data_IF_589990397283
#
_entry.id   IF_589990397283
#
_cell.length_a   1.000
_cell.length_b   1.000
_cell.length_c   1.000
_cell.angle_alpha   90.00
_cell.angle_beta   90.00
_cell.angle_gamma   90.00
#
_symmetry.space_group_name_H-M   'P 1'
#
loop_
_entity.id
_entity.type
_entity.pdbx_description
1 polymer ?
#
# COMPACT_ATOMS: atom_id res chain seq x y z
N UNK A 1 39.28 37.67 18.26
CA UNK A 1 39.07 36.87 17.00
C UNK A 1 38.15 38.13 16.03
N UNK A 2 38.04 38.67 14.77
CA UNK A 2 37.67 39.74 14.05
C UNK A 2 35.97 38.87 13.59
N UNK A 3 35.58 39.42 14.84
CA UNK A 3 33.95 39.06 14.31
C UNK A 3 33.37 39.01 13.01
N UNK A 4 33.84 39.28 12.24
CA UNK A 4 33.51 40.31 11.22
C UNK A 4 33.88 38.64 10.30
N UNK A 5 35.67 38.40 10.18
CA UNK A 5 36.00 37.16 9.48
C UNK A 5 34.53 35.37 9.90
N UNK A 6 34.65 35.63 11.62
CA UNK A 6 34.14 34.41 12.52
C UNK A 6 32.37 34.47 11.17
N UNK A 7 31.50 35.66 11.53
CA UNK A 7 30.59 35.78 10.65
C UNK A 7 30.87 35.45 8.97
N UNK A 8 31.21 35.58 8.65
CA UNK A 8 31.84 34.88 7.15
C UNK A 8 31.53 33.35 6.98
N UNK A 9 32.84 33.25 7.77
CA UNK A 9 33.18 31.60 8.11
C UNK A 9 32.05 30.57 8.08
N UNK A 10 31.29 31.56 9.36
CA UNK A 10 30.21 30.75 9.86
C UNK A 10 29.04 31.09 8.63
N UNK A 11 29.18 31.81 7.71
CA UNK A 11 27.74 31.73 6.58
C UNK A 11 28.34 30.69 5.49
N UNK A 12 29.07 30.74 5.04
CA UNK A 12 29.73 29.81 4.18
C UNK A 12 29.85 28.24 4.90
N UNK A 13 30.26 27.82 6.15
CA UNK A 13 30.02 26.70 6.60
C UNK A 13 28.23 26.03 6.43
N UNK A 14 27.87 27.26 6.94
CA UNK A 14 26.06 26.91 7.18
C UNK A 14 25.43 26.76 5.55
N UNK A 15 26.05 27.58 4.75
CA UNK A 15 25.27 27.57 3.30
C UNK A 15 25.55 26.16 2.59
N UNK A 16 26.79 25.92 2.84
CA UNK A 16 27.31 24.59 2.34
C UNK A 16 26.69 23.16 2.63
N UNK A 17 26.29 23.31 4.26
CA UNK A 17 25.93 22.61 4.50
C UNK A 17 24.39 22.14 4.05
N UNK A 18 23.61 23.01 3.88
CA UNK A 18 22.48 23.30 3.60
C UNK A 18 22.30 22.76 2.30
N UNK A 19 22.90 23.35 1.07
CA UNK A 19 23.50 22.70 -0.13
C UNK A 19 23.73 21.35 -0.12
N UNK A 20 24.80 20.85 0.77
CA UNK A 20 24.98 19.24 0.37
C UNK A 20 23.88 18.51 1.05
N UNK A 21 23.04 18.69 2.32
CA UNK A 21 21.33 18.41 2.67
C UNK A 21 20.31 18.10 1.69
N UNK A 22 20.35 19.64 0.89
CA UNK A 22 19.05 19.76 0.07
C UNK A 22 20.01 19.06 -1.12
N UNK A 23 20.97 18.45 -1.25
CA UNK A 23 21.41 17.31 -2.97
C UNK A 23 21.17 16.35 -2.56
N UNK A 24 21.45 15.44 -1.36
CA UNK A 24 21.21 14.27 -0.74
C UNK A 24 20.00 14.13 -0.85
N UNK A 25 18.93 14.87 0.08
CA UNK A 25 17.25 14.82 0.45
C UNK A 25 16.80 14.98 -1.26
N UNK A 26 17.24 15.85 -2.38
CA UNK A 26 16.41 15.50 -3.99
C UNK A 26 17.35 14.01 -4.22
N UNK A 27 18.16 14.09 -4.27
CA UNK A 27 18.92 12.95 -5.23
C UNK A 27 18.26 11.26 -4.68
N UNK A 28 18.03 11.52 -3.29
CA UNK A 28 17.58 9.79 -2.77
C UNK A 28 16.56 9.22 -3.14
N UNK A 29 16.76 8.31 -4.13
CA UNK A 29 15.73 7.31 -4.71
C UNK A 29 15.39 6.48 -4.24
N UNK A 30 15.66 6.37 -2.95
CA UNK A 30 15.13 5.37 -2.16
C UNK A 30 13.77 4.76 -1.86
N UNK A 31 13.15 6.82 -1.05
CA UNK A 31 11.71 6.52 -1.14
C UNK A 31 10.39 6.72 -2.31
N UNK A 32 11.75 6.99 -3.67
CA UNK A 32 10.66 6.45 -5.04
C UNK A 32 10.52 5.44 -4.98
N UNK A 33 11.47 4.53 -4.80
CA UNK A 33 11.76 3.14 -5.48
C UNK A 33 10.54 2.28 -4.46
N UNK A 34 10.82 2.81 -2.94
CA UNK A 34 9.82 2.06 -2.57
C UNK A 34 8.30 2.29 -2.33
N UNK A 35 8.14 3.42 -2.86
CA UNK A 35 6.94 4.20 -3.39
C UNK A 35 6.23 3.14 -4.54
N UNK A 36 7.40 3.23 -5.58
CA UNK A 36 7.19 2.38 -6.83
C UNK A 36 6.70 0.61 -6.57
N UNK A 37 7.23 0.23 -5.38
CA UNK A 37 7.07 -0.90 -5.12
C UNK A 37 5.61 -0.95 -4.37
N UNK A 38 5.48 -0.19 -3.63
CA UNK A 38 3.89 -0.11 -2.71
C UNK A 38 2.71 0.17 -3.91
N UNK A 39 2.93 0.79 -4.94
CA UNK A 39 2.18 1.22 -5.77
C UNK A 39 2.36 -0.01 -6.71
N UNK A 40 2.67 -0.85 -6.86
CA UNK A 40 2.82 -1.96 -7.56
C UNK A 40 2.17 -3.46 -6.77
N UNK A 41 2.36 -3.66 -5.66
CA UNK A 41 1.60 -4.33 -4.61
C UNK A 41 0.61 -3.85 -4.30
N UNK A 42 -0.12 -2.54 -4.47
CA UNK A 42 -1.73 -2.59 -4.04
C UNK A 42 -2.05 -2.71 -5.64
N UNK A 43 -1.45 -2.37 -6.52
CA UNK A 43 -2.39 -2.74 -8.06
C UNK A 43 -2.31 -4.36 -8.34
N UNK A 44 -1.22 -5.24 -8.27
CA UNK A 44 -1.19 -6.39 -7.90
C UNK A 44 -2.55 -7.15 -7.08
N UNK A 45 -3.13 -6.53 -5.66
CA UNK A 45 -3.83 -7.15 -4.64
C UNK A 45 -5.05 -6.44 -5.66
N UNK A 46 -5.53 -5.66 -6.37
CA UNK A 46 -6.58 -5.21 -7.07
C UNK A 46 -6.64 -6.33 -7.94
N UNK A 47 -5.71 -6.58 -8.91
CA UNK A 47 -6.35 -7.34 -10.11
C UNK A 47 -6.66 -8.84 -9.31
N UNK A 48 -5.50 -9.10 -8.61
CA UNK A 48 -6.06 -11.03 -7.33
C UNK A 48 -7.89 -10.78 -7.22
N UNK A 49 -7.63 -9.57 -6.45
CA UNK A 49 -9.19 -9.81 -5.76
C UNK A 49 -10.21 -9.61 -6.94
N UNK A 50 -10.40 -8.35 -7.36
CA UNK A 50 -11.07 -9.00 -9.10
C UNK A 50 -11.32 -10.44 -9.60
N UNK A 51 -10.37 -11.03 -9.49
CA UNK A 51 -10.12 -12.05 -10.27
C UNK A 51 -10.65 -13.21 -9.27
N UNK A 52 -10.52 -12.76 -8.13
CA UNK A 52 -11.24 -13.82 -7.28
C UNK A 52 -12.37 -13.81 -6.98
N UNK A 53 -12.97 -12.52 -6.61
CA UNK A 53 -13.91 -11.82 -6.13
C UNK A 53 -15.17 -12.52 -7.48
N UNK A 54 -14.90 -11.95 -8.92
CA UNK A 54 -15.24 -12.68 -10.14
C UNK A 54 -16.51 -11.71 -9.99
N UNK A 55 -16.71 -10.49 -9.38
CA UNK A 55 -17.64 -9.63 -10.15
C UNK A 55 -17.85 -8.51 -11.48
N UNK A 56 -18.61 -8.52 -12.29
CA UNK A 56 -18.77 -7.22 -13.10
C UNK A 56 -18.16 -5.82 -12.76
N UNK A 57 -18.53 -5.39 -11.47
CA UNK A 57 -18.13 -4.30 -11.01
C UNK A 57 -17.29 -4.17 -9.85
N UNK A 58 -16.23 -3.98 -9.39
CA UNK A 58 -15.80 -3.87 -7.93
C UNK A 58 -15.19 -2.66 -7.84
N UNK A 59 -15.90 -1.96 -6.87
CA UNK A 59 -15.05 -0.72 -6.47
C UNK A 59 -14.45 -1.10 -5.21
N UNK A 60 -13.00 -0.51 -4.69
CA UNK A 60 -12.28 -0.85 -3.84
C UNK A 60 -11.77 0.50 -3.81
N UNK A 61 -11.52 0.68 -2.28
CA UNK A 61 -10.49 1.02 -0.97
C UNK A 61 -9.58 0.35 -0.24
N UNK A 62 -8.43 1.53 -0.74
CA UNK A 62 -7.25 0.71 -0.96
C UNK A 62 -6.21 1.93 -0.55
N UNK A 63 -4.48 1.56 0.02
CA UNK A 63 -3.78 2.39 0.40
C UNK A 63 -3.76 3.59 -0.91
N UNK A 64 -3.73 3.27 -2.37
CA UNK A 64 -3.70 4.32 -3.56
C UNK A 64 -5.13 4.90 -3.24
N UNK A 65 -6.26 4.68 -2.82
CA UNK A 65 -7.37 5.06 -2.99
C UNK A 65 -7.27 6.81 -2.51
N UNK A 66 -7.82 7.95 -3.23
CA UNK A 66 -7.34 9.52 -2.67
C UNK A 66 -8.71 9.25 -1.94
N UNK A 67 -10.11 8.68 -1.91
CA UNK A 67 -11.04 9.10 -1.02
C UNK A 67 -11.11 7.93 -0.06
N UNK A 68 -10.60 7.97 0.79
CA UNK A 68 -10.67 7.13 2.23
C UNK A 68 -11.70 6.76 3.00
N UNK A 69 -13.06 7.04 2.77
CA UNK A 69 -13.97 7.28 3.14
C UNK A 69 -14.93 6.33 4.13
N UNK A 70 -13.98 5.08 3.91
CA UNK A 70 -15.12 3.72 4.25
C UNK A 70 -14.52 3.37 5.40
N UNK A 71 -13.24 3.79 5.84
CA UNK A 71 -12.63 3.40 7.37
C UNK A 71 -10.96 3.21 6.85
N UNK A 72 -9.87 2.65 7.67
CA UNK A 72 -8.66 2.85 7.28
C UNK A 72 -7.88 1.86 6.85
N UNK A 73 -7.03 1.71 5.61
CA UNK A 73 -5.90 0.97 4.81
C UNK A 73 -4.85 1.37 5.02
N UNK A 74 -4.55 0.23 4.75
CA UNK A 74 -2.99 -0.04 5.00
C UNK A 74 -2.24 -0.85 4.11
N UNK A 75 -0.67 -0.85 3.73
CA UNK A 75 0.13 -1.62 3.25
C UNK A 75 1.42 -1.14 3.97
N UNK A 76 1.97 -2.53 4.21
CA UNK A 76 3.45 -2.87 4.67
C UNK A 76 3.72 -3.53 4.35
N UNK A 77 5.33 -3.66 4.66
CA UNK A 77 5.90 -4.89 4.56
C UNK A 77 5.84 -5.82 5.19
N UNK A 78 6.35 -7.36 4.96
CA UNK A 78 6.16 -8.23 5.99
C UNK A 78 7.62 -9.19 5.25
N UNK A 79 7.67 -10.16 5.97
CA UNK A 79 9.21 -10.75 6.53
C UNK A 79 9.60 -11.28 4.66
N UNK A 80 8.19 -11.97 3.77
CA UNK A 80 8.61 -12.45 2.66
C UNK A 80 7.54 -11.68 1.53
N UNK A 81 7.33 -10.34 1.70
CA UNK A 81 6.48 -9.88 0.93
C UNK A 81 5.64 -8.41 1.45
N UNK A 82 4.18 -8.72 1.23
CA UNK A 82 3.62 -7.32 1.67
C UNK A 82 2.16 -7.93 2.46
N UNK A 83 1.89 -7.31 3.12
CA UNK A 83 0.42 -7.11 3.54
C UNK A 83 -0.52 -5.94 3.30
N UNK A 84 -1.73 -6.08 2.03
CA UNK A 84 -2.72 -4.98 1.64
C UNK A 84 -3.77 -5.60 2.39
N UNK A 85 -4.29 -4.02 2.81
CA UNK A 85 -5.64 -4.05 3.49
C UNK A 85 -6.82 -3.17 3.11
N UNK A 86 -7.74 -3.22 3.10
CA UNK A 86 -9.07 -2.30 2.15
C UNK A 86 -10.23 -2.87 2.10
N UNK A 87 -10.71 -1.88 1.65
CA UNK A 87 -12.90 -2.69 1.15
C UNK A 87 -13.35 -2.76 -0.32
N UNK A 88 -14.02 -3.60 -0.30
CA UNK A 88 -14.36 -3.94 -1.68
C UNK A 88 -16.55 -3.95 -1.63
N UNK A 89 -16.91 -3.61 -3.07
CA UNK A 89 -18.03 -3.94 -3.34
C UNK A 89 -18.35 -3.71 -4.28
N UNK A 90 -19.80 -4.78 -4.92
CA UNK A 90 -20.10 -5.00 -5.50
C UNK A 90 -21.24 -4.17 -6.28
N UNK A 91 -20.87 -3.14 -6.48
CA UNK A 91 -21.60 -2.04 -6.96
C UNK A 91 -22.68 -1.05 -5.67
N UNK A 92 -23.44 -0.29 -6.22
CA UNK A 92 -23.62 0.64 -4.57
C UNK A 92 -24.55 0.10 -4.25
N UNK A 93 -25.18 -0.83 -4.40
CA UNK A 93 -26.39 -1.26 -3.33
C UNK A 93 -25.95 -2.38 -2.52
N UNK A 94 -24.52 -2.80 -3.02
CA UNK A 94 -23.70 -3.79 -1.95
C UNK A 94 -22.95 -3.23 -0.52
N UNK A 95 -22.58 -3.67 0.50
CA UNK A 95 -21.90 -3.41 1.83
C UNK A 95 -20.45 -3.16 1.17
N UNK A 96 -20.26 -2.41 2.11
CA UNK A 96 -18.45 -2.78 2.11
C UNK A 96 -18.14 -3.63 2.99
N UNK A 97 -17.21 -4.58 2.02
CA UNK A 97 -16.28 -5.66 2.72
C UNK A 97 -15.22 -5.48 2.77
N UNK A 98 -14.72 -5.85 3.71
CA UNK A 98 -12.75 -5.40 4.41
C UNK A 98 -12.39 -6.46 3.99
N UNK A 99 -11.38 -6.49 3.48
CA UNK A 99 -10.19 -7.76 3.04
C UNK A 99 -8.68 -7.37 3.57
N UNK A 100 -8.11 -7.95 3.41
CA UNK A 100 -6.29 -8.48 4.15
C UNK A 100 -5.84 -9.45 2.94
N UNK A 101 -5.15 -8.97 2.51
CA UNK A 101 -4.43 -9.45 1.03
C UNK A 101 -3.29 -9.52 1.64
N UNK A 102 -2.23 -11.08 2.08
CA UNK A 102 -0.81 -11.22 1.95
C UNK A 102 -0.58 -11.32 0.16
N UNK A 103 0.76 -11.13 0.22
CA UNK A 103 1.29 -11.17 -1.19
C UNK A 103 2.90 -11.38 -0.68
N UNK A 104 3.53 -12.73 -1.49
CA UNK A 104 4.17 -13.05 -1.50
C UNK A 104 5.44 -11.85 -2.38
N UNK A 105 6.74 -12.14 -2.53
CA UNK A 105 7.94 -11.55 -3.27
C UNK A 105 7.62 -11.26 -4.41
N UNK A 106 7.18 -12.11 -5.10
CA UNK A 106 6.59 -12.37 -6.18
C UNK A 106 5.40 -11.87 -6.21
N UNK A 107 4.89 -10.63 -5.71
CA UNK A 107 3.56 -10.12 -5.42
C UNK A 107 2.22 -11.40 -6.20
N UNK A 108 2.26 -12.65 -5.69
CA UNK A 108 1.40 -13.60 -6.08
C UNK A 108 0.67 -13.50 -4.25
N UNK A 109 -1.04 -13.80 -4.31
CA UNK A 109 -1.57 -14.53 -3.14
C UNK A 109 -1.09 -14.93 -2.50
N UNK A 110 -0.43 -15.12 -1.22
CA UNK A 110 0.16 -16.40 0.16
C UNK A 110 -1.22 -16.62 0.59
N UNK A 111 -1.92 -15.44 1.27
CA UNK A 111 -3.11 -15.68 1.86
C UNK A 111 -4.32 -14.51 1.66
N UNK A 112 -5.51 -14.51 1.52
CA UNK A 112 -6.28 -13.53 1.03
C UNK A 112 -7.39 -13.79 2.06
N UNK A 113 -7.87 -12.82 3.19
CA UNK A 113 -8.68 -12.73 4.64
C UNK A 113 -9.61 -11.71 3.65
N UNK A 114 -11.20 -12.42 3.55
CA UNK A 114 -12.61 -11.58 3.17
C UNK A 114 -13.34 -11.79 4.33
N UNK A 115 -14.09 -10.61 4.79
CA UNK A 115 -15.06 -10.83 5.80
C UNK A 115 -16.28 -10.49 4.59
N UNK A 116 -17.20 -11.55 3.67
CA UNK A 116 -18.13 -11.43 3.49
C UNK A 116 -19.12 -12.47 3.42
N UNK A 117 -20.31 -12.72 3.30
CA UNK A 117 -21.61 -13.87 3.55
C UNK A 117 -21.90 -14.39 1.86
N UNK A 118 -21.39 -14.11 0.56
CA UNK A 118 -21.63 -14.30 -0.18
C UNK A 118 -20.85 -16.01 -0.52
N UNK A 119 -22.58 -16.93 -0.62
CA UNK A 119 -21.92 -18.28 -0.84
C UNK A 119 -21.16 -18.90 -1.96
N UNK A 120 -20.51 -18.11 -2.77
CA UNK A 120 -19.63 -18.57 -3.59
C UNK A 120 -18.40 -18.30 -3.66
N UNK A 121 -18.03 -17.46 -2.51
CA UNK A 121 -16.75 -17.01 -2.04
C UNK A 121 -16.45 -17.97 -0.81
N UNK A 122 -17.47 -18.62 -0.03
CA UNK A 122 -17.71 -19.54 0.73
C UNK A 122 -17.13 -21.02 0.29
N UNK A 123 -18.23 -21.48 -0.70
CA UNK A 123 -17.60 -22.38 -1.70
C UNK A 123 -16.55 -22.80 -1.93
N UNK A 124 -15.93 -21.23 -2.54
CA UNK A 124 -14.78 -21.19 -3.00
C UNK A 124 -13.70 -21.69 -2.27
N UNK A 125 -13.27 -20.83 -0.89
CA UNK A 125 -12.96 -21.02 0.36
C UNK A 125 -12.78 -22.48 0.74
N UNK A 126 -13.98 -22.96 0.28
CA UNK A 126 -13.69 -24.73 0.67
C UNK A 126 -12.54 -25.65 0.01
N UNK A 127 -12.14 -24.78 -1.32
CA UNK A 127 -11.60 -25.45 -2.10
C UNK A 127 -9.98 -25.04 -2.23
N UNK A 128 -10.01 -23.63 -1.77
CA UNK A 128 -8.81 -22.60 -2.13
C UNK A 128 -8.20 -22.56 -0.08
N UNK A 129 -7.10 -23.21 0.26
CA UNK A 129 -6.28 -23.18 1.59
C UNK A 129 -6.19 -21.45 1.45
N UNK A 130 -5.76 -20.88 0.14
CA UNK A 130 -5.48 -19.50 0.33
C UNK A 130 -6.58 -18.22 0.72
N UNK A 131 -7.54 -18.86 0.68
CA UNK A 131 -8.50 -17.86 0.86
C UNK A 131 -9.75 -18.34 2.21
N UNK A 132 -9.46 -17.24 3.45
CA UNK A 132 -10.30 -17.54 4.70
C UNK A 132 -11.59 -16.12 4.43
N UNK A 133 -12.22 -17.11 4.48
CA UNK A 133 -13.76 -16.24 4.78
C UNK A 133 -14.50 -16.04 5.98
N UNK A 134 -14.74 -14.83 6.57
CA UNK A 134 -15.16 -14.54 7.80
C UNK A 134 -16.94 -13.64 7.31
N UNK A 135 -17.96 -13.87 8.51
CA UNK A 135 -19.15 -13.43 8.31
C UNK A 135 -19.56 -12.38 9.05
#
# INVERSE_FOLDING_TARGET
MNHRVGRVVFVLAVSLLVVTLSYQWISNPAGREERALQVAVVESSRSQLTSIVGAMSLEIVDPLSPNRKVGKVYIYPEDQGWAVSGYYRRGTDDRWHPYLMMLGADQRITHLKLKDQDRRLVERAAADPRLEISP
#
